data_IF_990084670226
#
_entry.id   IF_990084670226
#
_cell.length_a   1.000
_cell.length_b   1.000
_cell.length_c   1.000
_cell.angle_alpha   90.00
_cell.angle_beta   90.00
_cell.angle_gamma   90.00
#
_symmetry.space_group_name_H-M   'P 1'
#
loop_
_entity.id
_entity.type
_entity.pdbx_description
1 polymer ?
#
# COMPACT_ATOMS: atom_id res chain seq x y z
N UNK A 1 24.77 9.57 -10.77
CA UNK A 1 23.78 8.47 -11.63
C UNK A 1 24.29 7.91 -12.96
N UNK A 2 25.05 6.31 -13.26
CA UNK A 2 25.06 6.26 -14.39
C UNK A 2 24.71 6.38 -15.89
N UNK A 3 24.75 6.38 -16.94
CA UNK A 3 23.59 6.74 -17.68
C UNK A 3 23.64 5.34 -18.35
N UNK A 4 22.35 5.08 -17.98
CA UNK A 4 21.63 3.40 -18.09
C UNK A 4 20.67 4.02 -19.55
N UNK A 5 20.58 3.38 -20.82
CA UNK A 5 19.80 3.22 -21.04
C UNK A 5 18.64 3.59 -21.02
N UNK A 6 17.00 3.76 -21.02
CA UNK A 6 15.61 3.07 -20.44
C UNK A 6 14.99 3.39 -21.46
N UNK A 7 15.12 3.59 -22.56
CA UNK A 7 14.15 3.26 -23.73
C UNK A 7 14.91 3.23 -25.19
N UNK A 8 14.68 2.26 -26.17
CA UNK A 8 15.15 1.47 -27.08
C UNK A 8 13.97 2.36 -28.45
N UNK A 9 15.04 2.61 -29.28
CA UNK A 9 13.72 3.71 -30.42
C UNK A 9 13.09 2.71 -31.40
N UNK A 10 13.48 1.40 -31.43
CA UNK A 10 12.85 0.09 -32.69
C UNK A 10 11.60 0.00 -31.07
N UNK A 11 11.30 -0.14 -29.88
CA UNK A 11 10.88 -0.60 -29.38
C UNK A 11 9.51 0.08 -28.14
N UNK A 12 8.43 0.60 -29.28
CA UNK A 12 7.70 1.89 -28.95
C UNK A 12 7.36 1.93 -27.44
N UNK A 13 7.11 1.24 -27.16
CA UNK A 13 6.66 0.53 -25.50
C UNK A 13 7.27 1.25 -24.33
N UNK A 14 8.79 1.22 -24.53
CA UNK A 14 9.34 1.41 -23.90
C UNK A 14 9.54 3.21 -23.69
N UNK A 15 9.30 3.71 -24.70
CA UNK A 15 9.33 4.85 -24.75
C UNK A 15 7.76 5.70 -24.23
N UNK A 16 6.55 4.85 -24.09
CA UNK A 16 5.26 5.22 -23.76
C UNK A 16 5.53 4.75 -22.12
N UNK A 17 6.24 3.52 -21.81
CA UNK A 17 6.54 3.36 -20.11
C UNK A 17 7.52 4.04 -19.39
N UNK A 18 7.47 5.18 -19.54
CA UNK A 18 8.73 6.13 -19.05
C UNK A 18 9.30 5.72 -17.36
N UNK A 19 10.38 5.70 -17.32
CA UNK A 19 10.85 5.65 -15.38
C UNK A 19 9.97 7.02 -14.95
N UNK A 20 9.28 6.62 -13.78
CA UNK A 20 8.63 7.93 -13.06
C UNK A 20 9.78 8.50 -12.82
N UNK A 21 9.50 10.13 -13.23
CA UNK A 21 10.07 11.19 -12.42
C UNK A 21 10.10 11.75 -11.33
N UNK A 22 11.47 11.86 -10.27
CA UNK A 22 10.90 12.30 -8.83
C UNK A 22 11.11 11.21 -7.75
N UNK A 23 11.22 10.09 -8.55
CA UNK A 23 11.53 9.32 -7.26
C UNK A 23 12.82 9.08 -6.20
N UNK A 24 13.46 10.12 -6.46
CA UNK A 24 14.56 10.10 -5.79
C UNK A 24 14.45 10.88 -4.44
N UNK A 25 13.68 11.03 -4.36
CA UNK A 25 12.72 11.62 -2.37
C UNK A 25 13.03 10.06 -1.55
N UNK A 26 13.10 8.57 -2.63
CA UNK A 26 12.66 7.16 -1.69
C UNK A 26 14.03 6.69 -1.78
N UNK A 27 15.04 7.09 -1.90
CA UNK A 27 16.47 6.44 -1.67
C UNK A 27 16.61 5.10 -2.24
N UNK A 28 16.58 5.12 -3.58
CA UNK A 28 16.67 3.55 -4.20
C UNK A 28 15.13 3.33 -4.01
N UNK A 29 14.18 3.37 -4.96
CA UNK A 29 12.77 3.13 -5.42
C UNK A 29 13.02 1.70 -5.54
N UNK A 30 13.49 1.16 -6.09
CA UNK A 30 13.76 -0.57 -6.42
C UNK A 30 13.81 -1.46 -4.89
N UNK A 31 14.28 -0.99 -3.82
CA UNK A 31 14.65 -1.22 -2.54
C UNK A 31 13.67 -1.79 -2.04
N UNK A 32 13.06 -3.09 -1.79
CA UNK A 32 11.98 -3.44 -1.19
C UNK A 32 12.25 -3.30 0.64
N UNK A 33 11.24 -2.63 1.07
CA UNK A 33 11.30 -2.62 2.10
C UNK A 33 10.13 -3.37 3.41
N UNK A 34 10.68 -3.55 4.31
CA UNK A 34 10.00 -4.95 4.90
C UNK A 34 9.10 -4.60 6.19
N UNK A 35 9.52 -2.78 6.39
CA UNK A 35 8.59 -2.56 7.68
C UNK A 35 8.08 -0.84 7.43
N UNK A 36 8.01 -0.53 6.32
CA UNK A 36 7.49 0.80 5.63
C UNK A 36 7.11 0.94 4.35
N UNK A 37 5.95 1.63 4.79
CA UNK A 37 4.67 1.67 3.63
C UNK A 37 5.34 2.79 2.34
N UNK A 38 6.67 3.07 2.20
CA UNK A 38 7.20 3.66 1.19
C UNK A 38 6.26 4.25 0.08
N UNK A 39 6.22 6.05 0.13
CA UNK A 39 5.81 6.63 -1.05
C UNK A 39 6.41 7.44 -1.08
N UNK A 40 6.21 8.24 -2.64
CA UNK A 40 6.64 9.79 -3.15
C UNK A 40 6.70 10.54 -1.70
N UNK A 41 4.90 10.75 -1.41
CA UNK A 41 4.71 11.53 -0.17
C UNK A 41 4.82 11.45 0.83
N UNK A 42 4.86 9.73 1.61
CA UNK A 42 5.56 9.51 2.83
C UNK A 42 6.96 8.46 2.67
N UNK A 43 7.98 9.39 2.77
CA UNK A 43 9.54 8.20 1.93
C UNK A 43 9.67 7.20 3.15
N UNK A 44 9.31 8.35 4.45
CA UNK A 44 9.99 7.22 5.75
C UNK A 44 8.53 6.26 5.99
N UNK A 45 7.17 6.13 5.31
CA UNK A 45 5.93 5.84 5.92
C UNK A 45 4.94 6.51 6.68
N UNK A 46 3.91 6.01 6.71
CA UNK A 46 3.33 6.70 8.23
C UNK A 46 4.05 6.89 8.99
N UNK A 47 3.76 8.07 9.51
CA UNK A 47 3.95 8.50 10.91
C UNK A 47 3.31 7.54 11.99
N UNK A 48 4.00 7.51 13.39
CA UNK A 48 3.69 6.57 14.77
C UNK A 48 3.66 4.94 14.33
N UNK A 49 3.86 4.86 13.03
CA UNK A 49 3.76 2.90 13.05
C UNK A 49 4.66 2.31 13.23
N UNK A 50 4.46 1.04 13.95
CA UNK A 50 5.50 0.63 14.44
C UNK A 50 6.93 -0.30 13.12
N UNK A 51 8.34 -0.16 13.74
CA UNK A 51 8.85 -0.59 12.67
C UNK A 51 9.56 -1.69 13.40
N UNK A 52 9.28 -2.80 13.74
CA UNK A 52 9.12 -4.31 14.87
C UNK A 52 8.18 -5.11 14.17
N UNK A 53 7.37 -4.47 12.88
CA UNK A 53 6.28 -5.28 12.55
C UNK A 53 6.08 -5.06 10.89
N UNK A 54 5.98 -6.10 10.41
CA UNK A 54 6.71 -6.25 8.74
C UNK A 54 4.68 -5.13 7.97
N UNK A 55 5.20 -4.51 6.95
CA UNK A 55 3.89 -3.59 6.38
C UNK A 55 2.77 -4.44 6.22
N UNK A 56 2.88 -5.98 6.13
CA UNK A 56 1.58 -6.57 6.14
C UNK A 56 1.52 -6.87 7.47
N UNK A 57 1.83 -7.15 8.50
CA UNK A 57 1.61 -7.19 9.77
C UNK A 57 0.72 -5.35 10.37
N UNK A 58 1.17 -4.45 10.00
CA UNK A 58 1.04 -3.11 9.88
C UNK A 58 -0.89 -3.17 9.21
N UNK A 59 -0.74 -3.41 8.24
CA UNK A 59 -2.35 -3.95 7.65
C UNK A 59 -3.33 -4.21 7.71
N UNK A 60 -2.89 -5.38 8.64
CA UNK A 60 -4.00 -6.72 9.62
C UNK A 60 -4.44 -5.32 10.58
N UNK A 61 -3.00 -4.91 11.54
CA UNK A 61 -3.79 -4.25 12.27
C UNK A 61 -4.25 -2.79 12.08
N UNK A 62 -4.63 -2.47 11.02
CA UNK A 62 -5.44 -1.51 10.44
C UNK A 62 -7.11 -1.73 11.15
N UNK A 63 -7.33 -2.93 10.60
CA UNK A 63 -8.40 -3.67 10.47
C UNK A 63 -8.63 -4.07 12.13
N UNK A 64 -7.64 -4.57 12.16
CA UNK A 64 -7.79 -5.45 13.49
C UNK A 64 -7.69 -4.51 14.71
N UNK A 65 -9.09 -3.50 15.32
CA UNK A 65 -8.73 -2.60 16.13
C UNK A 65 -8.60 -2.68 17.34
N UNK A 66 -9.23 -4.15 18.01
CA UNK A 66 -9.09 -4.73 19.03
C UNK A 66 -8.22 -5.54 19.14
N UNK A 67 -7.18 -5.88 18.73
CA UNK A 67 -5.73 -6.18 18.64
C UNK A 67 -6.51 -8.36 19.39
N UNK A 68 -7.08 -8.37 18.86
CA UNK A 68 -7.58 -9.81 19.36
C UNK A 68 -6.91 -10.79 18.03
N UNK A 69 -7.03 -10.39 16.67
CA UNK A 69 -6.26 -11.03 16.10
C UNK A 69 -7.14 -11.97 14.76
N UNK A 70 -8.70 -11.15 15.78
CA UNK A 70 -9.62 -11.60 14.23
C UNK A 70 -10.10 -10.49 13.39
N UNK A 71 -10.50 -10.56 11.95
CA UNK A 71 -10.74 -9.43 11.22
C UNK A 71 -12.33 -9.85 10.98
N UNK A 72 -13.14 -9.37 12.12
CA UNK A 72 -14.31 -9.70 11.93
C UNK A 72 -15.24 -8.51 10.88
N UNK A 73 -16.47 -8.69 10.41
CA UNK A 73 -17.23 -8.00 9.61
C UNK A 73 -17.17 -6.51 10.27
N UNK A 74 -17.70 -6.16 10.88
CA UNK A 74 -17.27 -4.88 11.69
C UNK A 74 -16.45 -4.30 11.95
N UNK A 75 -15.44 -4.96 11.69
CA UNK A 75 -13.64 -4.58 11.68
C UNK A 75 -13.55 -3.53 10.23
N UNK A 76 -13.70 -4.64 9.42
CA UNK A 76 -13.94 -4.37 7.88
C UNK A 76 -14.43 -3.66 7.48
N UNK A 77 -16.39 -3.07 8.16
CA UNK A 77 -16.72 -2.23 7.71
C UNK A 77 -16.12 -0.80 8.33
N UNK A 78 -15.69 -0.92 9.87
CA UNK A 78 -15.41 0.23 10.75
C UNK A 78 -13.83 1.10 9.26
N UNK A 79 -13.09 -0.23 9.11
CA UNK A 79 -11.77 -0.15 8.38
C UNK A 79 -11.76 0.72 7.35
N UNK A 80 -13.07 -0.17 6.47
CA UNK A 80 -13.37 1.37 5.04
C UNK A 80 -13.90 2.71 5.19
N UNK A 81 -14.90 2.82 6.27
CA UNK A 81 -15.50 3.88 6.76
C UNK A 81 -14.31 4.60 7.12
N UNK A 82 -13.33 4.45 7.90
CA UNK A 82 -12.04 5.26 7.85
C UNK A 82 -11.26 5.64 6.77
N UNK A 83 -10.69 4.52 6.18
CA UNK A 83 -10.63 5.43 4.57
C UNK A 83 -11.24 6.38 3.81
N UNK A 84 -12.23 6.49 4.37
CA UNK A 84 -13.50 7.38 3.89
C UNK A 84 -14.75 7.14 2.49
N UNK A 85 -14.49 5.71 2.29
CA UNK A 85 -15.90 4.86 1.33
C UNK A 85 -17.12 4.93 2.08
N UNK A 86 -17.81 5.27 1.21
CA UNK A 86 -19.33 5.44 1.16
C UNK A 86 -20.05 4.34 2.14
N UNK A 87 -20.96 4.40 2.85
CA UNK A 87 -21.69 3.25 3.63
C UNK A 87 -21.73 1.95 3.09
N UNK A 88 -22.68 2.00 1.41
CA UNK A 88 -23.07 1.38 0.24
C UNK A 88 -21.74 0.00 0.37
N UNK A 89 -20.52 0.68 -0.39
CA UNK A 89 -19.48 0.49 -0.52
C UNK A 89 -18.68 -0.83 0.31
N UNK A 90 -18.84 0.04 1.70
CA UNK A 90 -17.96 -0.64 3.47
C UNK A 90 -19.17 -1.78 3.19
N UNK A 91 -20.50 -1.92 3.21
CA UNK A 91 -21.27 -3.10 2.87
C UNK A 91 -20.62 -4.10 2.17
N UNK A 92 -20.86 -3.77 0.69
CA UNK A 92 -20.30 -4.48 -0.19
C UNK A 92 -19.07 -4.90 -0.09
N UNK A 93 -18.30 -4.15 0.66
CA UNK A 93 -16.89 -4.89 0.94
C UNK A 93 -17.00 -6.61 1.93
N UNK A 94 -17.84 -6.08 3.21
CA UNK A 94 -18.07 -6.87 3.79
C UNK A 94 -18.51 -8.36 3.54
N UNK A 95 -19.41 -7.99 2.32
CA UNK A 95 -20.17 -9.25 1.21
C UNK A 95 -19.28 -9.91 0.59
N UNK A 96 -17.79 -9.29 0.17
CA UNK A 96 -17.16 -9.74 -0.62
C UNK A 96 -15.91 -10.25 0.23
N UNK A 97 -15.57 -10.06 1.27
CA UNK A 97 -14.42 -10.33 2.23
C UNK A 97 -14.39 -11.92 2.95
N UNK A 98 -16.24 -11.61 4.00
CA UNK A 98 -16.14 -12.85 4.79
C UNK A 98 -17.15 -14.10 4.08
N UNK A 99 -17.40 -13.97 2.74
CA UNK A 99 -18.86 -15.01 2.74
C UNK A 99 -17.66 -16.61 2.74
N UNK A 100 -16.44 -16.62 2.83
CA UNK A 100 -16.15 -17.99 2.61
C UNK A 100 -15.36 -18.72 4.30
N UNK A 101 -15.29 -17.44 5.27
CA UNK A 101 -14.44 -18.32 6.36
C UNK A 101 -15.28 -17.14 7.53
#
# INVERSE_FOLDING_TARGET
MGNFETEIESVPITKERRVPKDVDVLNNAGLPRANIAASRERPSGTEGRPRQRTVLQQHVEFFDRDHDGIIRPYDTYYGFRRLGFNPLLCLTAVFIIHPSF
#
